data_IF_092435272492
#
_entry.id   IF_092435272492
#
_cell.length_a   1.000
_cell.length_b   1.000
_cell.length_c   1.000
_cell.angle_alpha   90.00
_cell.angle_beta   90.00
_cell.angle_gamma   90.00
#
_symmetry.space_group_name_H-M   'P 1'
#
loop_
_entity.id
_entity.type
_entity.pdbx_description
1 polymer ?
#
# COMPACT_ATOMS: atom_id res chain seq x y z
N UNK A 1 20.21 -11.80 16.11
CA UNK A 1 20.62 -10.52 15.87
C UNK A 1 19.45 -10.02 15.66
N UNK A 2 18.65 -10.13 14.95
CA UNK A 2 17.26 -8.98 14.76
C UNK A 2 17.06 -8.48 16.66
N UNK A 3 16.35 -9.38 17.37
CA UNK A 3 15.85 -9.29 18.62
C UNK A 3 16.96 -8.60 19.79
N UNK A 4 18.35 -8.78 19.33
CA UNK A 4 19.24 -7.82 20.50
C UNK A 4 18.90 -6.39 20.28
N UNK A 5 19.12 -6.18 18.76
CA UNK A 5 18.91 -4.70 17.79
C UNK A 5 17.49 -3.58 18.67
N UNK A 6 16.74 -5.15 19.07
CA UNK A 6 15.01 -4.08 19.62
C UNK A 6 15.55 -4.05 21.23
N UNK A 7 16.26 -4.82 21.92
CA UNK A 7 16.90 -4.73 23.02
C UNK A 7 17.28 -3.41 23.02
N UNK A 8 18.33 -3.02 22.17
CA UNK A 8 19.04 -1.88 22.50
C UNK A 8 18.19 -0.58 22.40
N UNK A 9 17.82 -0.65 21.22
CA UNK A 9 16.40 0.71 20.67
C UNK A 9 16.05 0.89 21.92
N UNK A 10 14.83 -0.01 22.93
CA UNK A 10 14.19 -0.56 23.61
C UNK A 10 14.89 0.40 24.95
N UNK A 11 16.51 -0.30 25.09
CA UNK A 11 17.16 0.23 26.42
C UNK A 11 17.09 1.96 26.21
N UNK A 12 17.51 2.52 25.22
CA UNK A 12 17.81 3.96 25.17
C UNK A 12 16.20 4.65 25.10
N UNK A 13 15.50 4.24 24.74
CA UNK A 13 14.00 4.63 24.92
C UNK A 13 13.68 4.75 26.24
N UNK A 14 14.15 3.94 27.08
CA UNK A 14 14.00 3.99 28.66
C UNK A 14 14.68 4.79 29.23
N UNK A 15 15.45 5.25 28.81
CA UNK A 15 16.76 6.19 29.02
C UNK A 15 16.09 7.31 29.16
N UNK A 16 15.28 7.49 27.54
CA UNK A 16 14.51 8.89 27.44
C UNK A 16 13.30 9.07 27.44
N UNK A 17 12.83 8.19 28.39
CA UNK A 17 11.46 8.48 29.15
C UNK A 17 11.78 9.21 30.38
N UNK A 18 13.02 9.78 30.90
CA UNK A 18 13.44 11.02 31.64
C UNK A 18 13.18 12.37 31.08
N UNK A 19 13.00 12.21 29.88
CA UNK A 19 12.95 13.64 29.50
C UNK A 19 11.42 14.00 29.11
N UNK A 20 11.21 15.26 29.17
CA UNK A 20 9.52 16.01 28.89
C UNK A 20 9.56 15.65 27.19
N UNK A 21 8.35 15.39 27.45
CA UNK A 21 7.21 15.55 25.90
C UNK A 21 6.70 16.37 25.74
N UNK A 22 7.28 16.80 24.25
CA UNK A 22 6.65 18.23 23.75
C UNK A 22 5.24 18.21 22.78
N UNK A 23 4.36 18.94 23.08
CA UNK A 23 3.40 18.66 23.07
C UNK A 23 3.01 18.96 21.54
N UNK A 24 3.87 19.65 20.85
CA UNK A 24 3.73 19.67 19.32
C UNK A 24 4.53 18.90 18.33
N UNK A 25 5.49 17.74 19.38
CA UNK A 25 6.40 17.00 18.34
C UNK A 25 5.97 15.60 17.88
N UNK A 26 6.31 15.58 16.77
CA UNK A 26 5.51 14.16 16.15
C UNK A 26 6.49 13.40 16.18
N UNK A 27 7.15 12.13 15.83
CA UNK A 27 7.45 10.89 15.42
C UNK A 27 6.42 10.65 14.32
N UNK A 28 6.89 10.34 12.99
CA UNK A 28 6.70 9.48 11.87
C UNK A 28 7.47 8.51 11.39
N UNK A 29 6.88 7.09 11.47
CA UNK A 29 7.57 5.89 11.64
C UNK A 29 6.96 5.65 10.00
N UNK A 30 7.83 5.78 9.11
CA UNK A 30 7.35 5.54 7.63
C UNK A 30 8.06 4.41 7.13
N UNK A 31 7.57 3.10 7.35
CA UNK A 31 8.64 1.82 7.75
C UNK A 31 8.20 0.95 5.87
N UNK A 32 6.40 1.86 5.83
CA UNK A 32 5.77 1.22 4.53
C UNK A 32 6.36 1.62 3.29
N UNK A 33 5.98 3.02 3.10
CA UNK A 33 6.01 4.31 2.10
C UNK A 33 6.95 5.21 2.96
N UNK A 34 8.09 6.05 2.61
CA UNK A 34 8.45 7.39 3.25
C UNK A 34 8.18 8.26 2.07
N UNK A 35 6.77 8.55 1.12
CA UNK A 35 6.89 9.13 -0.06
C UNK A 35 5.95 10.24 0.56
N UNK A 36 5.56 11.21 0.04
CA UNK A 36 4.62 12.69 0.55
C UNK A 36 3.05 12.22 0.40
N UNK A 37 2.82 11.11 -0.77
CA UNK A 37 1.29 10.86 -0.86
C UNK A 37 1.11 9.65 -0.19
N UNK A 38 1.64 8.86 0.80
CA UNK A 38 1.86 7.95 2.06
C UNK A 38 0.51 8.60 2.73
N UNK A 39 -0.13 7.81 3.36
CA UNK A 39 -0.98 7.88 4.73
C UNK A 39 -0.34 9.30 5.59
N UNK A 40 0.86 8.83 6.36
CA UNK A 40 1.64 9.52 7.07
C UNK A 40 2.14 11.14 6.13
N UNK A 41 2.24 10.88 4.90
CA UNK A 41 3.09 11.79 4.39
C UNK A 41 2.01 13.26 4.01
N UNK A 42 1.10 12.30 3.69
CA UNK A 42 -0.25 13.36 3.75
C UNK A 42 -0.72 14.41 4.34
N UNK A 43 -0.89 13.45 5.68
CA UNK A 43 -0.84 14.10 7.52
C UNK A 43 0.06 15.23 7.74
N UNK A 44 1.78 14.93 7.35
CA UNK A 44 2.33 15.32 7.29
C UNK A 44 2.68 17.05 6.57
N UNK A 45 2.15 16.78 5.22
CA UNK A 45 1.85 18.02 4.68
C UNK A 45 0.44 18.98 4.67
N UNK A 46 -0.25 18.42 4.92
CA UNK A 46 -1.73 19.41 5.74
C UNK A 46 -1.27 19.70 7.04
N UNK A 47 -0.67 19.10 8.25
CA UNK A 47 -0.29 19.62 9.31
C UNK A 47 0.42 21.09 8.87
N UNK A 48 1.66 21.04 7.94
CA UNK A 48 2.98 21.42 7.71
C UNK A 48 1.80 23.26 6.66
N UNK A 49 0.97 22.99 6.22
CA UNK A 49 -0.01 23.90 5.40
C UNK A 49 -0.74 24.38 6.91
N UNK A 50 -1.15 24.52 7.68
CA UNK A 50 -2.45 24.66 8.56
C UNK A 50 -1.27 25.71 10.14
N UNK A 51 -0.13 24.95 10.06
CA UNK A 51 0.66 25.74 11.37
C UNK A 51 2.23 25.10 11.54
N UNK A 52 2.50 26.17 11.09
CA UNK A 52 4.39 26.19 11.58
C UNK A 52 5.18 25.49 12.69
N UNK A 53 4.26 25.54 13.75
CA UNK A 53 4.61 25.18 15.19
C UNK A 53 5.09 23.39 15.56
N UNK A 54 4.43 22.54 14.72
CA UNK A 54 4.75 21.21 14.74
C UNK A 54 6.37 20.66 14.70
N UNK A 55 6.75 20.29 15.00
CA UNK A 55 8.29 19.61 14.96
C UNK A 55 8.03 18.46 14.35
N UNK A 56 8.53 17.50 13.50
CA UNK A 56 8.89 16.53 12.79
C UNK A 56 9.73 16.01 12.94
N UNK A 57 9.71 14.96 13.44
CA UNK A 57 10.70 13.71 13.49
C UNK A 57 10.74 12.54 12.47
N UNK A 58 11.45 11.44 12.20
CA UNK A 58 11.53 10.59 11.03
C UNK A 58 11.46 9.13 11.53
N UNK A 59 11.08 8.05 11.79
CA UNK A 59 12.15 6.93 11.26
C UNK A 59 11.53 6.47 9.56
N UNK A 60 12.23 6.15 8.55
CA UNK A 60 12.12 5.57 7.42
C UNK A 60 12.72 3.91 7.62
N UNK A 61 12.42 3.18 6.33
CA UNK A 61 13.08 2.04 6.19
C UNK A 61 14.43 2.07 5.88
N UNK A 62 14.99 3.16 5.13
CA UNK A 62 16.25 3.53 5.60
C UNK A 62 17.11 3.52 6.10
N UNK A 63 16.82 4.03 7.52
CA UNK A 63 17.21 4.11 8.80
C UNK A 63 17.63 2.82 8.95
N UNK A 64 16.80 1.77 8.65
CA UNK A 64 16.82 0.40 9.16
C UNK A 64 17.92 -0.54 8.75
N UNK A 65 17.89 0.10 6.70
CA UNK A 65 18.54 -0.55 5.84
C UNK A 65 20.39 -0.17 6.01
N UNK A 66 20.11 1.51 6.42
CA UNK A 66 21.39 2.08 6.50
C UNK A 66 22.64 1.78 7.77
N UNK A 67 22.07 0.87 8.27
CA UNK A 67 22.61 0.03 9.58
C UNK A 67 23.66 -1.02 9.21
N UNK A 68 23.81 -1.17 7.46
CA UNK A 68 24.54 -2.15 6.76
C UNK A 68 25.23 -1.41 6.03
N UNK A 69 27.13 -1.54 5.92
CA UNK A 69 27.40 -0.34 4.98
C UNK A 69 28.52 0.60 5.73
N UNK A 70 29.20 1.61 4.34
CA UNK A 70 29.59 2.62 4.69
C UNK A 70 28.87 3.79 5.67
N UNK A 71 29.76 3.91 7.25
CA UNK A 71 29.47 5.27 8.09
C UNK A 71 27.74 4.31 9.07
N UNK A 72 28.44 3.11 9.36
CA UNK A 72 27.65 1.99 9.94
C UNK A 72 27.92 2.56 11.61
N UNK A 73 28.77 3.32 12.32
CA UNK A 73 28.56 4.24 13.50
C UNK A 73 28.17 5.21 13.22
N UNK A 74 27.99 5.84 12.61
CA UNK A 74 26.76 6.91 12.16
C UNK A 74 25.35 6.74 12.27
N UNK A 75 25.15 5.53 11.35
CA UNK A 75 23.92 5.69 11.36
C UNK A 75 23.49 4.37 12.91
N UNK A 76 24.14 3.13 13.20
CA UNK A 76 23.94 3.09 14.69
C UNK A 76 23.68 4.21 15.79
N UNK A 77 24.55 5.42 15.91
CA UNK A 77 24.18 6.28 16.50
C UNK A 77 22.83 7.12 16.48
N UNK A 78 22.72 7.12 15.00
CA UNK A 78 21.37 7.77 15.02
C UNK A 78 20.10 7.06 15.16
N UNK A 79 19.88 5.45 14.81
CA UNK A 79 18.77 4.56 14.96
C UNK A 79 18.47 4.06 16.45
N UNK A 80 19.90 3.60 17.44
CA UNK A 80 20.07 3.16 18.89
C UNK A 80 20.01 4.43 19.68
N UNK A 81 20.33 5.48 19.78
CA UNK A 81 19.91 6.88 20.67
C UNK A 81 19.10 8.18 19.81
N UNK A 82 19.23 8.33 18.84
CA UNK A 82 18.69 9.62 18.55
C UNK A 82 17.28 9.05 18.42
N UNK A 83 16.89 8.22 17.45
CA UNK A 83 15.49 7.94 17.06
C UNK A 83 14.29 7.41 18.38
N UNK A 84 15.30 6.88 19.51
CA UNK A 84 14.25 6.53 20.62
C UNK A 84 14.14 7.99 21.57
N UNK A 85 15.23 8.59 21.28
CA UNK A 85 15.23 9.98 21.84
C UNK A 85 14.13 11.04 21.53
N UNK A 86 13.81 10.36 20.12
CA UNK A 86 12.92 11.55 19.01
C UNK A 86 11.71 10.79 19.81
N UNK A 87 11.66 9.40 19.45
CA UNK A 87 10.31 8.88 19.94
C UNK A 87 9.62 8.90 21.22
N UNK A 88 10.82 8.75 22.27
CA UNK A 88 10.45 9.63 23.70
C UNK A 88 10.01 10.49 24.14
N UNK A 89 10.14 11.27 23.21
CA UNK A 89 10.16 13.15 23.56
C UNK A 89 8.98 13.42 22.81
N UNK A 90 8.28 12.67 22.05
CA UNK A 90 7.20 13.02 20.57
C UNK A 90 5.58 12.78 21.40
N UNK A 91 5.03 13.74 21.51
CA UNK A 91 3.54 13.69 21.77
C UNK A 91 2.56 12.79 20.78
N UNK A 92 2.78 12.75 19.55
CA UNK A 92 2.16 12.13 18.54
C UNK A 92 3.33 10.87 18.11
N UNK A 93 2.89 9.81 17.43
CA UNK A 93 3.68 9.20 16.93
C UNK A 93 2.21 8.45 15.96
N UNK A 94 2.74 8.64 14.63
CA UNK A 94 1.95 7.92 13.46
C UNK A 94 2.77 6.83 12.44
N UNK A 95 1.98 5.95 12.65
CA UNK A 95 2.66 4.79 11.85
C UNK A 95 1.89 4.41 10.67
N UNK A 96 2.54 3.55 9.37
CA UNK A 96 2.32 3.16 8.26
C UNK A 96 2.13 1.75 8.63
N UNK A 97 3.21 1.39 9.23
CA UNK A 97 2.63 -0.53 9.18
C UNK A 97 3.16 -0.81 11.14
N UNK A 98 3.87 -1.99 10.62
CA UNK A 98 3.91 -2.38 12.41
C UNK A 98 5.38 -2.34 11.99
N UNK A 99 6.02 -1.62 12.98
CA UNK A 99 7.59 -0.85 13.33
C UNK A 99 8.15 -2.19 14.70
N UNK A 100 8.81 -3.13 14.35
CA UNK A 100 8.89 -4.15 15.40
C UNK A 100 9.53 -3.77 16.44
N UNK A 101 10.37 -2.56 16.91
CA UNK A 101 11.48 -2.30 17.65
C UNK A 101 9.55 -1.94 19.11
N UNK A 102 8.99 -1.08 18.63
CA UNK A 102 7.74 -0.63 19.14
C UNK A 102 7.11 -1.65 20.41
N UNK A 103 6.86 -3.19 19.97
CA UNK A 103 7.15 -4.18 20.66
C UNK A 103 7.81 -4.28 22.36
N UNK A 104 8.74 -3.57 22.32
CA UNK A 104 9.23 -3.16 23.66
C UNK A 104 9.38 -2.33 24.25
N UNK A 105 8.23 -1.66 23.90
CA UNK A 105 8.12 -0.04 24.17
C UNK A 105 6.63 -0.26 25.08
N UNK A 106 6.92 1.26 26.13
CA UNK A 106 5.51 1.62 26.84
C UNK A 106 5.62 2.89 26.81
N UNK A 107 4.35 3.49 25.98
CA UNK A 107 4.63 5.20 26.09
C UNK A 107 3.99 5.74 27.24
N UNK A 108 4.05 6.84 27.37
CA UNK A 108 3.53 7.51 28.36
C UNK A 108 1.68 7.78 28.01
N UNK A 109 0.95 8.18 28.86
CA UNK A 109 -0.89 8.23 28.77
C UNK A 109 -0.50 9.20 27.69
N UNK A 110 -0.25 10.08 28.26
CA UNK A 110 -0.91 11.35 27.66
C UNK A 110 -0.15 11.02 25.56
N UNK A 111 1.17 10.36 24.94
CA UNK A 111 1.55 9.98 24.08
C UNK A 111 0.35 9.11 23.12
N UNK A 112 -0.02 10.07 21.84
CA UNK A 112 -1.35 9.20 20.86
C UNK A 112 -0.45 8.45 19.70
N UNK A 113 -0.66 7.14 19.66
CA UNK A 113 0.32 6.69 18.91
C UNK A 113 -1.00 5.85 18.11
N UNK A 114 -1.03 6.75 17.09
CA UNK A 114 -2.04 6.49 15.78
C UNK A 114 -1.17 5.78 14.26
N UNK A 115 -1.98 4.62 13.97
CA UNK A 115 -2.14 3.95 13.03
C UNK A 115 -2.88 4.12 12.05
N UNK A 116 -2.02 5.03 10.87
CA UNK A 116 -3.37 5.28 9.48
C UNK A 116 -2.95 3.68 8.65
N UNK A 117 -2.07 2.83 8.83
CA UNK A 117 -2.11 1.83 7.61
C UNK A 117 -1.69 2.18 6.40
N UNK A 118 -1.20 1.18 5.37
CA UNK A 118 -0.46 1.28 4.36
C UNK A 118 -1.67 0.79 3.34
N UNK A 119 -3.23 -0.48 3.85
CA UNK A 119 -3.95 -1.11 3.21
C UNK A 119 -5.26 -0.49 3.33
N UNK A 120 -6.31 -0.26 2.02
CA UNK A 120 -7.40 0.01 1.93
C UNK A 120 -8.52 -1.08 1.84
N UNK A 121 -9.29 -1.25 2.37
CA UNK A 121 -10.52 -2.34 2.95
C UNK A 121 -9.65 -3.16 3.17
N UNK A 122 -10.64 -4.48 2.82
CA UNK A 122 -10.85 -5.76 3.75
C UNK A 122 -10.85 -6.83 2.87
N UNK A 123 -10.34 -7.40 1.65
CA UNK A 123 -10.37 -7.81 0.58
C UNK A 123 -9.27 -9.34 1.25
N UNK A 124 -8.21 -9.15 1.24
CA UNK A 124 -7.20 -10.40 2.01
C UNK A 124 -7.79 -10.26 3.91
N UNK A 125 -7.48 -11.47 4.18
CA UNK A 125 -6.86 -11.27 5.63
C UNK A 125 -5.59 -11.16 5.84
N UNK A 126 -5.11 -10.35 7.06
CA UNK A 126 -4.27 -9.55 7.49
C UNK A 126 -3.81 -10.08 9.20
N UNK A 127 -2.79 -9.03 9.28
CA UNK A 127 -2.25 -9.21 10.94
C UNK A 127 -2.95 -10.46 11.65
N UNK A 128 -3.46 -10.16 12.87
CA UNK A 128 -3.61 -11.34 13.74
C UNK A 128 -4.46 -12.96 12.99
N UNK A 129 -5.33 -12.18 11.89
CA UNK A 129 -5.60 -13.51 11.34
C UNK A 129 -4.98 -14.42 10.53
N UNK A 130 -3.83 -13.92 10.39
CA UNK A 130 -3.10 -15.02 9.76
C UNK A 130 -1.67 -15.08 9.98
N UNK A 131 -0.84 -13.71 10.60
CA UNK A 131 0.30 -14.05 11.64
C UNK A 131 0.58 -15.42 12.50
N UNK A 132 1.66 -16.21 12.18
CA UNK A 132 1.45 -17.04 13.14
C UNK A 132 3.16 -16.75 14.52
N UNK A 133 3.19 -17.91 15.30
CA UNK A 133 4.82 -18.03 15.80
C UNK A 133 4.83 -16.33 16.41
N UNK A 134 6.02 -15.91 17.12
CA UNK A 134 6.61 -15.05 17.30
C UNK A 134 6.15 -13.63 16.66
N UNK A 135 6.14 -13.48 15.15
CA UNK A 135 5.44 -12.05 14.47
C UNK A 135 4.24 -12.20 14.94
N UNK A 136 3.20 -12.84 14.95
CA UNK A 136 1.91 -12.44 15.70
C UNK A 136 2.11 -11.97 16.85
N UNK A 137 2.89 -12.66 18.10
CA UNK A 137 3.02 -12.02 19.01
C UNK A 137 3.42 -10.65 19.55
N UNK A 138 4.51 -10.61 18.29
CA UNK A 138 5.06 -8.97 18.43
C UNK A 138 4.47 -8.16 18.02
N UNK A 139 3.53 -8.37 16.78
CA UNK A 139 2.61 -7.39 16.71
C UNK A 139 1.47 -7.16 17.30
N UNK A 140 0.99 -8.18 17.64
CA UNK A 140 0.07 -7.75 19.30
C UNK A 140 0.43 -6.79 20.24
N UNK A 141 1.93 -7.05 20.26
CA UNK A 141 2.42 -6.64 21.25
C UNK A 141 2.88 -4.99 21.32
N UNK A 142 2.94 -4.71 19.85
CA UNK A 142 3.15 -3.24 19.39
C UNK A 142 1.63 -2.62 19.31
N UNK A 143 0.31 -3.65 18.61
CA UNK A 143 -0.93 -2.79 18.37
C UNK A 143 -1.69 -2.24 19.90
N UNK A 144 -0.82 -3.27 20.89
CA UNK A 144 -1.40 -2.83 22.29
C UNK A 144 -0.91 -1.24 22.22
N UNK A 145 -0.05 -0.77 21.86
CA UNK A 145 0.80 0.83 22.23
C UNK A 145 -0.83 1.87 21.48
N UNK A 146 -1.13 1.29 20.38
CA UNK A 146 -2.21 2.25 19.66
C UNK A 146 -3.41 2.48 20.47
N UNK A 147 -3.20 3.74 20.06
CA UNK A 147 -4.27 4.73 20.97
C UNK A 147 -5.44 5.08 20.12
N UNK A 148 -5.09 4.99 18.51
CA UNK A 148 -5.98 5.53 17.31
C UNK A 148 -5.77 4.36 16.35
N UNK A 149 -6.63 3.46 15.85
CA UNK A 149 -6.14 3.24 14.13
C UNK A 149 -7.12 3.61 13.31
N UNK A 150 -7.00 4.11 12.39
CA UNK A 150 -7.92 5.16 11.13
C UNK A 150 -8.50 4.08 10.25
N UNK A 151 -9.64 4.35 10.02
CA UNK A 151 -9.77 3.29 8.54
C UNK A 151 -10.72 3.94 8.40
N UNK A 152 -10.94 3.45 6.88
CA UNK A 152 -11.66 4.25 5.71
C UNK A 152 -13.32 4.27 5.89
N UNK A 153 -13.92 3.02 6.49
CA UNK A 153 -15.08 3.12 6.49
C UNK A 153 -15.95 2.44 8.05
N UNK A 154 -17.13 2.32 8.69
CA UNK A 154 -17.48 1.71 9.46
C UNK A 154 -17.71 0.33 9.62
N UNK A 155 -18.19 0.02 8.30
CA UNK A 155 -18.51 -1.35 7.80
C UNK A 155 -17.25 -2.46 8.48
N UNK A 156 -15.77 -1.73 8.16
CA UNK A 156 -14.28 -2.64 8.56
C UNK A 156 -14.42 -2.52 9.95
N UNK A 157 -14.59 -1.86 10.93
CA UNK A 157 -14.38 -1.85 12.48
C UNK A 157 -13.93 -3.09 12.96
N UNK A 158 -15.09 -3.67 12.67
CA UNK A 158 -15.53 -5.32 13.66
C UNK A 158 -13.66 -6.09 12.74
N UNK A 159 -13.79 -5.79 11.08
CA UNK A 159 -12.17 -6.69 11.01
C UNK A 159 -11.13 -6.31 11.29
N UNK A 160 -10.87 -4.58 11.18
CA UNK A 160 -9.67 -4.05 11.63
C UNK A 160 -9.12 -4.61 13.15
N UNK A 161 -10.47 -4.31 14.33
CA UNK A 161 -10.16 -4.54 15.64
C UNK A 161 -9.70 -5.89 15.89
N UNK A 162 -10.02 -7.00 15.17
CA UNK A 162 -9.80 -8.17 15.26
C UNK A 162 -8.01 -8.43 14.71
N UNK A 163 -8.47 -7.77 13.24
CA UNK A 163 -6.73 -7.97 12.64
C UNK A 163 -6.11 -7.42 13.25
N UNK A 164 -5.67 -6.01 14.03
CA UNK A 164 -4.92 -5.52 15.03
C UNK A 164 -5.01 -5.73 16.43
N UNK A 165 -6.17 -6.91 16.90
CA UNK A 165 -5.78 -7.24 18.41
C UNK A 165 -6.00 -6.41 18.88
N UNK A 166 -6.93 -4.94 18.86
CA UNK A 166 -7.09 -4.15 19.40
C UNK A 166 -9.21 -3.58 19.84
N UNK A 167 -9.18 -3.06 20.49
CA UNK A 167 -10.65 -2.71 21.10
C UNK A 167 -10.99 -1.96 19.95
N UNK A 168 -12.65 -2.09 19.68
CA UNK A 168 -13.50 -1.26 18.83
C UNK A 168 -13.63 0.02 18.95
N UNK A 169 -13.45 0.41 20.35
CA UNK A 169 -13.32 1.95 20.47
C UNK A 169 -12.05 2.73 20.09
N UNK A 170 -10.93 2.12 19.81
CA UNK A 170 -9.79 2.51 19.49
C UNK A 170 -9.66 2.87 17.71
N UNK A 171 -10.74 2.11 17.01
CA UNK A 171 -10.61 2.30 15.60
C UNK A 171 -11.95 3.15 15.25
N UNK A 172 -11.38 4.08 14.58
CA UNK A 172 -11.95 5.50 14.15
C UNK A 172 -11.57 5.73 12.35
N UNK A 173 -13.39 5.50 11.64
CA UNK A 173 -13.74 5.50 10.64
C UNK A 173 -13.60 7.15 10.07
N UNK A 174 -12.54 6.98 9.79
CA UNK A 174 -12.13 8.84 9.32
C UNK A 174 -11.96 9.03 7.82
N UNK A 175 -11.70 8.28 7.07
CA UNK A 175 -11.02 7.75 5.94
C UNK A 175 -9.68 7.67 5.94
N UNK A 176 -8.74 7.43 4.71
CA UNK A 176 -7.58 7.45 4.61
C UNK A 176 -7.09 8.77 3.98
N UNK A 177 -6.12 9.33 4.62
CA UNK A 177 -5.32 10.60 3.52
C UNK A 177 -5.54 10.27 2.19
N UNK A 178 -4.53 9.46 2.18
CA UNK A 178 -4.20 8.92 0.49
C UNK A 178 -5.11 9.31 -0.76
N UNK A 179 -6.44 8.69 -0.05
CA UNK A 179 -7.51 8.84 -0.98
C UNK A 179 -7.92 10.03 -1.13
N UNK A 180 -7.56 11.16 -0.34
CA UNK A 180 -8.31 12.78 -0.49
C UNK A 180 -7.93 13.30 -2.06
N UNK A 181 -6.53 12.11 -2.22
CA UNK A 181 -6.41 12.85 -3.56
C UNK A 181 -7.26 12.87 -5.42
N UNK A 182 -7.99 11.53 -4.63
CA UNK A 182 -8.84 10.61 -5.83
C UNK A 182 -9.85 11.41 -5.91
N UNK A 183 -10.48 12.55 -4.81
CA UNK A 183 -11.47 13.33 -4.48
C UNK A 183 -11.20 14.72 -4.87
N UNK A 184 -10.27 14.96 -4.97
CA UNK A 184 -9.49 16.56 -5.75
C UNK A 184 -9.06 16.37 -7.54
N UNK A 185 -10.89 16.43 -7.89
CA UNK A 185 -11.01 16.06 -9.25
C UNK A 185 -10.10 16.88 -10.08
N UNK A 186 -9.82 18.37 -9.92
CA UNK A 186 -9.08 19.45 -10.77
C UNK A 186 -7.68 19.28 -10.24
N UNK A 187 -6.77 18.40 -9.30
CA UNK A 187 -5.66 17.58 -9.29
C UNK A 187 -4.69 16.67 -9.90
N UNK A 188 -6.30 16.13 -9.80
CA UNK A 188 -6.21 14.36 -10.73
C UNK A 188 -6.04 14.75 -12.37
N UNK A 189 -7.54 15.72 -13.03
CA UNK A 189 -7.14 16.12 -13.94
C UNK A 189 -5.84 16.53 -14.56
N UNK A 190 -5.32 17.39 -13.60
CA UNK A 190 -4.20 18.37 -13.92
C UNK A 190 -2.98 17.42 -14.44
N UNK A 191 -2.87 16.39 -12.99
CA UNK A 191 -1.57 15.21 -13.36
C UNK A 191 -1.91 14.24 -14.57
N UNK A 192 -3.09 13.69 -14.66
CA UNK A 192 -3.82 13.07 -16.40
C UNK A 192 -3.41 14.09 -17.07
N UNK A 193 -3.58 15.64 -17.29
CA UNK A 193 -2.75 16.17 -18.36
C UNK A 193 -1.73 16.25 -18.78
N UNK A 194 -0.82 16.24 -17.70
CA UNK A 194 0.73 16.69 -17.66
C UNK A 194 1.69 14.77 -18.38
N UNK A 195 0.64 13.79 -17.89
CA UNK A 195 0.98 12.35 -18.54
C UNK A 195 1.02 12.39 -19.75
N UNK A 196 -0.31 12.77 -20.44
CA UNK A 196 -0.92 13.14 -21.93
C UNK A 196 0.17 14.11 -22.90
N UNK A 197 0.83 14.97 -21.91
CA UNK A 197 1.85 15.81 -22.51
C UNK A 197 3.01 15.23 -22.60
N UNK A 198 3.48 14.35 -21.81
CA UNK A 198 4.59 13.48 -21.46
C UNK A 198 4.32 12.21 -22.52
N UNK A 199 3.68 11.76 -22.70
CA UNK A 199 2.94 10.44 -23.71
C UNK A 199 1.59 10.82 -24.29
N UNK A 200 2.04 11.76 -25.76
CA UNK A 200 0.67 12.00 -26.35
C UNK A 200 0.59 11.27 -27.08
N UNK A 201 1.33 9.82 -27.72
CA UNK A 201 0.75 8.38 -27.86
C UNK A 201 -0.51 7.73 -27.51
N UNK A 202 -0.52 7.88 -26.24
CA UNK A 202 -1.61 7.44 -25.24
C UNK A 202 -2.85 8.33 -25.12
N UNK A 203 -3.16 9.45 -25.95
CA UNK A 203 -4.14 10.14 -25.53
C UNK A 203 -5.35 9.77 -25.96
N UNK A 204 -5.42 9.32 -27.20
CA UNK A 204 -6.35 8.84 -28.31
C UNK A 204 -6.63 7.47 -28.35
N UNK A 205 -5.93 6.42 -27.43
CA UNK A 205 -5.93 5.07 -26.96
C UNK A 205 -6.83 4.49 -25.39
N UNK A 206 -7.31 3.54 -25.51
CA UNK A 206 -8.06 2.38 -24.36
C UNK A 206 -6.79 2.10 -23.59
N UNK A 207 -7.07 2.45 -22.44
CA UNK A 207 -5.89 1.99 -21.44
C UNK A 207 -6.14 0.84 -20.50
N UNK A 208 -5.58 -0.45 -20.39
CA UNK A 208 -5.70 -1.10 -19.71
C UNK A 208 -5.00 -0.93 -18.73
N UNK A 209 -4.84 -0.98 -17.53
CA UNK A 209 -3.88 -1.00 -16.14
C UNK A 209 -3.78 -2.74 -15.79
N UNK A 210 -2.80 -3.07 -15.83
CA UNK A 210 -2.62 -4.02 -15.05
C UNK A 210 -1.75 -3.95 -14.06
N UNK A 211 -2.44 -4.53 -12.41
CA UNK A 211 -2.04 -4.35 -11.46
C UNK A 211 -2.13 -5.62 -10.30
N UNK A 212 -1.33 -6.76 -10.66
CA UNK A 212 -1.70 -7.83 -9.95
C UNK A 212 -0.85 -7.32 -8.53
N UNK A 213 -1.51 -8.59 -7.71
CA UNK A 213 -1.22 -9.15 -6.37
C UNK A 213 -0.06 -10.06 -6.69
N UNK A 214 1.22 -9.64 -5.86
CA UNK A 214 2.46 -9.86 -5.56
C UNK A 214 2.54 -11.68 -4.46
N UNK A 215 3.00 -12.75 -5.11
CA UNK A 215 2.64 -13.92 -4.15
C UNK A 215 3.68 -14.11 -3.96
N UNK A 216 3.75 -14.46 -2.44
CA UNK A 216 4.77 -14.70 -1.25
C UNK A 216 5.58 -15.69 -1.06
N UNK A 217 4.62 -16.93 -2.02
CA UNK A 217 5.88 -17.95 -2.64
C UNK A 217 6.76 -18.00 -3.77
N UNK A 218 6.57 -16.55 -4.78
CA UNK A 218 7.29 -16.62 -5.60
C UNK A 218 8.49 -16.15 -5.80
N UNK A 219 8.81 -15.51 -4.72
CA UNK A 219 9.97 -14.45 -4.13
C UNK A 219 11.39 -14.68 -4.51
N UNK A 220 11.61 -15.86 -5.25
CA UNK A 220 13.00 -16.10 -6.04
C UNK A 220 12.88 -16.23 -7.02
N UNK A 221 11.71 -16.32 -7.74
CA UNK A 221 11.29 -16.52 -9.27
C UNK A 221 10.17 -15.98 -9.52
N UNK A 222 10.33 -14.34 -9.45
CA UNK A 222 8.63 -13.71 -9.75
C UNK A 222 8.02 -13.50 -11.26
N UNK A 223 6.94 -14.51 -11.13
CA UNK A 223 6.34 -14.30 -12.61
C UNK A 223 5.46 -13.48 -12.94
N UNK A 224 4.73 -13.01 -14.56
CA UNK A 224 4.24 -12.50 -15.11
C UNK A 224 2.89 -13.39 -15.63
N UNK A 225 1.85 -13.51 -14.92
CA UNK A 225 0.75 -14.83 -14.82
C UNK A 225 -0.08 -14.32 -15.99
N UNK A 226 0.06 -13.47 -16.27
CA UNK A 226 -0.75 -12.76 -17.69
C UNK A 226 0.10 -13.11 -18.81
N UNK A 227 -0.58 -13.90 -19.81
CA UNK A 227 0.26 -13.49 -21.59
C UNK A 227 -0.15 -12.36 -21.79
N UNK A 228 0.88 -11.31 -21.79
CA UNK A 228 0.58 -10.05 -22.55
C UNK A 228 0.49 -10.06 -24.12
N UNK A 229 1.14 -10.94 -24.32
CA UNK A 229 1.71 -11.17 -26.15
C UNK A 229 0.05 -11.70 -26.55
N UNK A 230 -0.16 -12.92 -25.75
CA UNK A 230 -1.74 -13.41 -26.29
C UNK A 230 -3.14 -12.46 -25.84
N UNK A 231 -2.73 -11.50 -24.83
CA UNK A 231 -3.91 -10.85 -24.95
C UNK A 231 -3.64 -9.69 -25.74
N UNK A 232 -2.61 -9.23 -25.88
CA UNK A 232 -2.38 -8.23 -27.22
C UNK A 232 -2.85 -8.42 -28.48
N UNK A 233 -2.70 -9.87 -28.84
CA UNK A 233 -2.85 -10.24 -30.52
C UNK A 233 -4.62 -10.33 -30.13
N UNK A 234 -5.24 -10.91 -29.07
CA UNK A 234 -6.44 -11.23 -29.43
C UNK A 234 -7.45 -9.80 -28.93
N UNK A 235 -6.80 -8.74 -28.62
CA UNK A 235 -7.85 -7.43 -28.60
C UNK A 235 -7.35 -6.45 -29.59
N UNK A 236 -8.30 -5.19 -29.89
CA UNK A 236 -8.43 -4.31 -30.71
C UNK A 236 -6.79 -3.58 -30.54
N UNK A 237 -6.34 -3.19 -32.26
CA UNK A 237 -5.21 -2.47 -32.02
C UNK A 237 -5.23 -0.64 -31.15
N UNK A 238 -6.09 -0.33 -30.55
CA UNK A 238 -6.54 0.55 -29.56
C UNK A 238 -6.39 0.27 -28.46
N UNK A 239 -6.42 -0.43 -27.81
CA UNK A 239 -6.20 -1.23 -26.70
C UNK A 239 -4.31 -0.86 -26.19
N UNK A 240 -4.12 -0.20 -25.11
CA UNK A 240 -2.59 -0.09 -24.59
C UNK A 240 -2.64 -1.09 -23.68
N UNK A 241 -1.84 -1.87 -22.87
CA UNK A 241 -1.58 -2.29 -21.50
C UNK A 241 -0.59 -1.50 -20.47
N UNK A 242 -0.59 -0.98 -19.65
CA UNK A 242 0.06 -0.61 -18.38
C UNK A 242 0.45 -1.69 -17.55
N UNK A 243 1.66 -1.71 -17.19
CA UNK A 243 2.17 -2.89 -16.33
C UNK A 243 2.53 -2.16 -15.33
N UNK A 244 1.62 -2.16 -13.73
CA UNK A 244 2.01 -1.78 -12.47
C UNK A 244 2.22 -3.06 -11.68
N UNK A 245 3.83 -3.66 -11.72
CA UNK A 245 3.91 -4.92 -11.20
C UNK A 245 4.79 -3.72 -9.54
N UNK A 246 4.51 -5.46 -8.37
CA UNK A 246 5.19 -4.95 -7.45
C UNK A 246 6.54 -4.51 -7.59
N UNK A 247 7.02 -3.74 -6.38
CA UNK A 247 8.39 -3.12 -6.85
C UNK A 247 9.48 -4.06 -6.46
N UNK A 248 8.64 -5.73 -6.13
CA UNK A 248 9.98 -6.80 -5.77
C UNK A 248 9.57 -7.63 -7.01
N UNK A 249 8.68 -7.78 -7.61
CA UNK A 249 8.44 -8.40 -9.40
C UNK A 249 8.96 -7.13 -10.34
N UNK A 250 9.00 -6.03 -10.33
CA UNK A 250 9.27 -5.16 -11.09
C UNK A 250 10.72 -4.83 -11.28
N UNK A 251 11.63 -5.38 -10.00
CA UNK A 251 13.07 -5.64 -10.14
C UNK A 251 13.64 -6.08 -11.20
N UNK A 252 12.51 -7.51 -10.91
CA UNK A 252 13.25 -8.74 -11.39
C UNK A 252 12.24 -9.13 -13.11
N UNK A 253 11.28 -8.72 -13.43
CA UNK A 253 11.08 -8.19 -14.52
C UNK A 253 11.78 -7.93 -15.81
N UNK A 254 11.57 -8.18 -16.85
CA UNK A 254 11.88 -7.07 -17.70
C UNK A 254 11.78 -7.85 -19.27
N UNK A 255 10.67 -7.02 -20.47
CA UNK A 255 10.92 -7.57 -21.33
C UNK A 255 11.89 -7.68 -21.96
N UNK A 256 11.79 -8.30 -22.79
CA UNK A 256 13.02 -8.61 -23.73
C UNK A 256 12.96 -7.86 -25.02
N UNK A 257 14.13 -7.29 -25.64
CA UNK A 257 14.30 -5.79 -26.68
C UNK A 257 13.22 -6.54 -28.16
N UNK A 258 13.00 -7.78 -28.14
CA UNK A 258 12.19 -8.20 -29.27
C UNK A 258 10.82 -7.94 -29.14
N UNK A 259 10.08 -8.23 -27.51
CA UNK A 259 8.81 -8.00 -26.87
C UNK A 259 8.58 -6.32 -27.32
N UNK A 260 9.41 -5.66 -26.97
CA UNK A 260 9.59 -4.44 -26.67
C UNK A 260 9.50 -3.42 -28.01
N UNK A 261 9.97 -4.33 -29.31
CA UNK A 261 9.93 -3.89 -30.78
C UNK A 261 8.52 -4.52 -31.14
N UNK A 262 7.77 -5.50 -30.74
CA UNK A 262 6.74 -5.98 -31.47
C UNK A 262 5.78 -5.18 -30.89
N UNK A 263 5.45 -5.43 -29.57
CA UNK A 263 4.29 -4.39 -29.35
C UNK A 263 4.46 -2.94 -28.67
N UNK A 264 5.38 -2.06 -29.20
CA UNK A 264 5.82 -1.13 -29.37
C UNK A 264 4.52 -0.42 -29.54
N UNK A 265 4.17 1.08 -28.66
CA UNK A 265 3.25 2.01 -28.64
C UNK A 265 1.70 0.67 -28.01
N UNK A 266 1.77 -0.58 -27.48
CA UNK A 266 0.76 -1.15 -27.12
C UNK A 266 1.28 -1.94 -26.03
N UNK A 267 2.24 -1.76 -24.62
CA UNK A 267 2.98 -2.75 -24.17
C UNK A 267 3.90 -1.45 -22.95
N UNK A 268 3.36 -0.97 -22.19
CA UNK A 268 4.57 -0.30 -21.53
C UNK A 268 4.42 -0.62 -19.77
N UNK A 269 6.02 -0.80 -19.57
CA UNK A 269 6.03 -1.29 -17.87
C UNK A 269 6.41 0.07 -17.10
N UNK A 270 5.38 0.19 -16.52
CA UNK A 270 5.12 1.67 -15.77
C UNK A 270 4.93 1.30 -14.29
N UNK A 271 6.03 0.13 -13.82
CA UNK A 271 6.02 -0.41 -12.63
C UNK A 271 6.50 0.54 -11.43
N UNK A 272 7.53 1.21 -12.26
CA UNK A 272 8.41 2.59 -11.17
C UNK A 272 7.41 3.97 -11.66
N UNK A 273 6.57 4.12 -11.92
CA UNK A 273 6.19 5.16 -12.28
C UNK A 273 5.66 5.67 -11.02
N UNK A 274 5.87 6.82 -10.61
CA UNK A 274 5.71 7.63 -9.07
C UNK A 274 4.42 7.20 -8.58
N UNK A 275 3.21 7.98 -9.42
CA UNK A 275 2.26 8.35 -9.02
C UNK A 275 1.15 7.34 -9.21
N UNK A 276 0.45 6.63 -8.60
CA UNK A 276 0.08 5.18 -8.75
C UNK A 276 -1.56 6.13 -9.38
N UNK A 277 -2.15 7.00 -9.01
CA UNK A 277 -3.06 8.31 -9.23
C UNK A 277 -3.83 8.53 -10.70
N UNK A 278 -2.19 9.00 -10.87
CA UNK A 278 -2.37 9.15 -12.30
C UNK A 278 -2.58 7.82 -13.18
N UNK A 279 -1.96 6.92 -12.87
CA UNK A 279 -2.30 5.89 -13.84
C UNK A 279 -3.74 5.32 -13.35
N UNK A 280 -4.29 5.67 -12.87
CA UNK A 280 -5.63 5.00 -12.54
C UNK A 280 -6.24 5.99 -13.22
N UNK A 281 -6.08 7.70 -13.04
CA UNK A 281 -7.02 8.56 -13.91
C UNK A 281 -6.95 8.42 -15.25
N UNK A 282 -6.18 8.20 -15.88
CA UNK A 282 -5.53 7.61 -17.29
C UNK A 282 -6.04 6.68 -17.77
N UNK A 283 -6.38 5.45 -16.81
CA UNK A 283 -6.74 4.10 -17.26
C UNK A 283 -7.99 3.98 -17.99
N UNK A 284 -8.83 3.40 -18.56
CA UNK A 284 -10.41 3.19 -18.65
C UNK A 284 -11.01 1.99 -18.21
N UNK A 285 -9.74 0.78 -17.35
CA UNK A 285 -9.81 -0.76 -17.36
C UNK A 285 -8.83 -0.74 -16.15
N UNK A 286 -9.20 -1.17 -14.98
CA UNK A 286 -8.43 -2.02 -13.77
C UNK A 286 -8.43 -3.63 -14.54
N UNK A 287 -7.25 -4.10 -14.29
CA UNK A 287 -7.09 -5.86 -14.27
C UNK A 287 -6.63 -5.77 -13.43
N UNK A 288 -7.13 -6.76 -12.17
CA UNK A 288 -6.40 -6.74 -11.13
C UNK A 288 -7.10 -8.20 -10.32
N UNK A 289 -6.73 -8.87 -9.01
CA UNK A 289 -6.93 -10.06 -8.55
C UNK A 289 -6.82 -9.47 -6.90
N UNK A 290 -6.34 -10.16 -6.26
CA UNK A 290 -6.34 -9.96 -4.91
C UNK A 290 -6.02 -8.74 -4.33
N UNK A 291 -5.83 -7.35 -5.14
CA UNK A 291 -4.96 -6.36 -4.52
C UNK A 291 -6.11 -5.38 -3.56
N UNK A 292 -5.73 -4.43 -2.95
CA UNK A 292 -6.40 -3.43 -2.52
C UNK A 292 -6.85 -2.29 -3.49
N UNK A 293 -5.94 -2.42 -4.38
CA UNK A 293 -6.48 -0.91 -5.26
C UNK A 293 -7.26 -0.99 -6.01
N UNK A 294 -8.45 -2.03 -5.62
CA UNK A 294 -9.86 -2.20 -6.04
C UNK A 294 -10.41 -0.76 -5.81
N UNK A 295 -9.87 -1.00 -4.02
CA UNK A 295 -11.30 0.25 -3.06
C UNK A 295 -10.94 1.24 -3.39
N UNK A 296 -9.66 2.01 -4.10
CA UNK A 296 -9.42 3.19 -4.53
C UNK A 296 -9.64 3.71 -5.71
N UNK A 297 -9.60 2.49 -6.92
CA UNK A 297 -9.95 2.52 -8.09
C UNK A 297 -11.82 2.72 -8.68
N UNK A 298 -12.46 1.91 -7.62
CA UNK A 298 -13.88 2.21 -7.28
C UNK A 298 -14.22 3.76 -7.25
N UNK A 299 -13.60 4.26 -6.77
CA UNK A 299 -13.90 5.82 -6.29
C UNK A 299 -13.73 6.67 -7.76
N UNK A 300 -13.56 5.86 -8.87
CA UNK A 300 -13.42 6.46 -10.57
C UNK A 300 -14.43 6.20 -10.95
N UNK A 301 -15.22 5.29 -10.56
CA UNK A 301 -16.65 5.04 -11.41
C UNK A 301 -16.01 4.41 -12.68
N UNK A 302 -14.98 3.50 -12.72
CA UNK A 302 -14.29 2.97 -14.02
C UNK A 302 -14.69 0.95 -13.84
N UNK A 303 -14.35 0.09 -14.80
CA UNK A 303 -15.07 -1.07 -14.72
C UNK A 303 -13.20 -1.79 -14.73
N UNK A 304 -13.80 -2.98 -13.39
CA UNK A 304 -12.63 -3.04 -12.68
C UNK A 304 -12.63 -5.25 -13.39
N UNK A 305 -11.77 -5.39 -13.79
CA UNK A 305 -11.60 -7.36 -13.96
C UNK A 305 -10.64 -7.87 -13.48
N UNK A 306 -11.40 -8.98 -12.93
CA UNK A 306 -10.69 -9.53 -11.46
C UNK A 306 -10.03 -10.89 -12.02
N UNK A 307 -8.33 -10.67 -12.64
CA UNK A 307 -8.17 -11.78 -13.10
C UNK A 307 -7.20 -12.72 -11.91
N UNK A 308 -8.34 -13.68 -11.40
CA UNK A 308 -7.93 -14.25 -10.38
C UNK A 308 -7.36 -16.13 -10.73
N UNK A 309 -6.23 -16.30 -11.85
CA UNK A 309 -5.85 -17.15 -12.41
C UNK A 309 -5.78 -18.34 -11.05
N UNK A 310 -5.25 -17.77 -10.18
CA UNK A 310 -5.31 -18.92 -8.67
C UNK A 310 -6.31 -18.84 -8.08
N UNK A 311 -7.10 -18.44 -7.82
CA UNK A 311 -8.59 -18.51 -7.27
C UNK A 311 -8.84 -19.24 -5.53
N UNK A 312 -8.39 -20.77 -6.43
CA UNK A 312 -8.77 -22.03 -5.53
C UNK A 312 -7.35 -21.83 -4.95
N UNK A 313 -6.69 -22.16 -5.15
CA UNK A 313 -4.85 -21.93 -4.32
C UNK A 313 -4.91 -20.93 -3.62
N UNK A 314 -4.91 -19.80 -3.85
CA UNK A 314 -5.04 -18.25 -2.86
C UNK A 314 -6.13 -18.59 -1.87
N UNK A 315 -7.48 -18.95 -1.80
CA UNK A 315 -7.86 -19.37 -0.63
C UNK A 315 -7.93 -20.39 -0.15
N UNK A 316 -7.18 -21.12 -0.24
CA UNK A 316 -6.85 -22.42 0.73
C UNK A 316 -5.76 -22.32 0.97
N UNK A 317 -4.29 -22.07 0.23
CA UNK A 317 -3.20 -22.24 0.92
C UNK A 317 -2.71 -20.83 0.96
N UNK A 318 -3.06 -19.45 0.49
CA UNK A 318 -2.67 -18.15 0.69
C UNK A 318 -3.37 -17.83 2.16
N UNK A 319 -3.02 -16.16 1.81
CA UNK A 319 -4.10 -15.37 3.47
C UNK A 319 -5.33 -15.77 3.14
N UNK A 320 -6.19 -16.14 2.27
CA UNK A 320 -7.45 -16.27 2.16
C UNK A 320 -8.16 -14.74 2.29
N UNK A 321 -9.46 -14.81 2.42
CA UNK A 321 -10.64 -14.06 2.41
C UNK A 321 -11.32 -13.82 3.57
N UNK A 322 -11.71 -12.58 4.02
CA UNK A 322 -12.55 -11.84 4.61
C UNK A 322 -14.37 -12.57 4.46
N UNK A 323 -14.34 -12.05 3.41
CA UNK A 323 -15.70 -12.84 2.13
C UNK A 323 -15.58 -13.45 0.85
N UNK A 324 -16.62 -13.91 0.69
CA UNK A 324 -16.31 -15.15 0.14
C UNK A 324 -16.37 -14.21 -1.19
N UNK A 325 -15.21 -14.45 -2.14
CA UNK A 325 -14.38 -13.81 -2.93
C UNK A 325 -15.59 -13.32 -4.17
N UNK A 326 -15.89 -14.06 -4.66
CA UNK A 326 -17.28 -13.57 -6.08
C UNK A 326 -18.20 -13.54 -5.92
N UNK A 327 -18.94 -13.22 -3.95
CA UNK A 327 -19.64 -12.35 -4.00
C UNK A 327 -19.39 -11.04 -3.56
N UNK A 328 -17.76 -10.98 -2.96
CA UNK A 328 -17.50 -9.60 -2.72
C UNK A 328 -16.88 -8.49 -3.88
N UNK A 329 -16.23 -8.72 -4.71
CA UNK A 329 -16.22 -7.98 -5.94
C UNK A 329 -16.97 -7.72 -6.97
N UNK A 330 -16.97 -6.23 -7.28
CA UNK A 330 -17.78 -5.69 -8.01
C UNK A 330 -18.05 -6.12 -9.85
N UNK A 331 -16.66 -6.85 -10.43
CA UNK A 331 -16.78 -6.83 -11.43
C UNK A 331 -16.52 -8.75 -12.44
N UNK A 332 -16.43 -8.75 -13.55
CA UNK A 332 -16.53 -9.97 -13.69
C UNK A 332 -15.10 -10.65 -13.08
N UNK A 333 -15.24 -11.93 -13.31
CA UNK A 333 -13.83 -13.04 -12.71
C UNK A 333 -13.54 -13.85 -13.82
N UNK A 334 -12.27 -13.47 -14.44
CA UNK A 334 -11.79 -14.10 -15.55
C UNK A 334 -10.42 -15.22 -14.82
N UNK A 335 -10.52 -16.04 -15.09
CA UNK A 335 -9.03 -17.63 -14.75
C UNK A 335 -7.91 -17.30 -15.84
N UNK A 336 -8.40 -17.25 -16.85
CA UNK A 336 -7.21 -16.73 -18.13
C UNK A 336 -7.21 -15.88 -18.44
N UNK A 337 -6.21 -15.85 -19.50
CA UNK A 337 -5.82 -14.47 -20.58
C UNK A 337 -7.01 -14.58 -21.80
N UNK A 338 -7.37 -16.07 -22.23
CA UNK A 338 -8.67 -16.37 -23.26
C UNK A 338 -9.81 -16.03 -22.68
N UNK A 339 -10.35 -16.18 -21.48
CA UNK A 339 -11.87 -15.25 -20.66
C UNK A 339 -11.50 -13.74 -20.85
N UNK A 340 -10.13 -13.44 -20.25
CA UNK A 340 -9.80 -11.85 -20.41
C UNK A 340 -10.28 -10.85 -21.57
N UNK A 341 -9.80 -11.83 -23.01
CA UNK A 341 -9.63 -11.43 -24.22
C UNK A 341 -11.39 -11.36 -24.48
N UNK A 342 -12.12 -12.52 -24.22
CA UNK A 342 -13.49 -12.51 -24.33
C UNK A 342 -14.07 -11.50 -23.49
N UNK A 343 -13.87 -10.99 -22.56
CA UNK A 343 -14.96 -10.41 -21.84
C UNK A 343 -14.40 -8.56 -22.33
N UNK A 344 -13.26 -8.28 -22.56
CA UNK A 344 -12.84 -7.31 -23.51
C UNK A 344 -13.55 -7.29 -24.68
N UNK A 345 -13.41 -8.18 -25.60
CA UNK A 345 -14.10 -8.48 -26.87
C UNK A 345 -15.67 -7.90 -27.74
N UNK A 346 -16.32 -8.77 -26.20
CA UNK A 346 -17.80 -7.90 -26.08
C UNK A 346 -18.22 -7.04 -25.26
N UNK A 347 -17.20 -6.50 -24.34
CA UNK A 347 -17.56 -5.13 -23.30
C UNK A 347 -18.50 -5.72 -22.26
N UNK A 348 -18.43 -7.15 -21.85
CA UNK A 348 -18.81 -7.44 -20.53
C UNK A 348 -18.39 -6.90 -19.14
N UNK A 349 -18.48 -6.00 -18.61
CA UNK A 349 -17.66 -5.45 -17.56
C UNK A 349 -18.82 -4.40 -17.07
N UNK A 350 -19.74 -4.63 -16.69
CA UNK A 350 -20.81 -3.84 -15.95
C UNK A 350 -20.62 -2.95 -14.91
N UNK A 351 -20.57 -2.07 -15.30
CA UNK A 351 -20.03 -0.65 -14.23
C UNK A 351 -21.47 -1.15 -13.08
N UNK A 352 -22.78 -1.24 -13.11
CA UNK A 352 -23.97 -1.13 -12.33
C UNK A 352 -23.87 -1.98 -10.60
N UNK A 353 -22.44 -2.75 -10.97
CA UNK A 353 -22.06 -2.91 -9.09
C UNK A 353 -21.29 -3.06 -8.68
N UNK A 354 -20.87 -1.60 -8.66
CA UNK A 354 -19.77 -0.37 -8.30
C UNK A 354 -20.63 -0.49 -6.63
N UNK A 355 -19.86 -1.13 -5.46
CA UNK A 355 -20.32 -0.47 -4.00
C UNK A 355 -20.78 1.07 -4.03
N UNK A 356 -21.86 1.53 -4.12
CA UNK A 356 -22.19 2.92 -3.91
C UNK A 356 -21.73 2.91 -2.50
N UNK A 357 -21.06 3.49 -2.10
CA UNK A 357 -19.83 3.99 -1.04
C UNK A 357 -20.87 4.87 -0.28
#
# INVERSE_FOLDING_TARGET
>A
MKTIGYLIFSFFYHIFLLCKVKDKKLCCIMHHDSSRDSNVGMVIQYLKKISNEYEFTYITKDDVNGLKGKGMLKNFISFFIIKPYHLATSNYILLDDAFLPLAYLKFKEKVKVIQLWHGTGTIKKFGQDVNTGKLKELEYKINQNITHLIVNSSSIIDIYSKAFGVSKNKVSPLGLPRTDTLFQKEKLENEVSKFYLKYPELKEKKILLYAPTFRDEETQDPKLHLDYAKLLEGISDDWVLLLKLHPFVASRFHLKEEEERKYRGRLYDYSFYPDLNTLMGVSDILVTDYSSIIFEYCLQNKPIIFYAYDLEEFSNHGRGFYEPYEEYVPGPIVHSTQDLIEVLNHDIYPMDNLPKG
#
